data_IF_949731706694
#
_entry.id   IF_949731706694
#
_cell.length_a   1.000
_cell.length_b   1.000
_cell.length_c   1.000
_cell.angle_alpha   90.00
_cell.angle_beta   90.00
_cell.angle_gamma   90.00
#
_symmetry.space_group_name_H-M   'P 1'
#
loop_
_entity.id
_entity.type
_entity.pdbx_description
1 polymer ?
#
# COMPACT_ATOMS: atom_id res chain seq x y z
N UNK A 1 25.74 13.38 2.77
CA UNK A 1 24.75 14.32 2.23
C UNK A 1 23.17 13.39 1.39
N UNK A 2 22.07 14.15 1.87
CA UNK A 2 21.18 13.08 1.75
C UNK A 2 21.05 13.56 0.18
N UNK A 3 20.49 12.79 -0.75
CA UNK A 3 20.04 13.03 -1.67
C UNK A 3 18.58 13.28 -1.76
N UNK A 4 18.26 13.92 -2.72
CA UNK A 4 16.57 14.47 -3.19
C UNK A 4 15.96 13.01 -3.28
N UNK A 5 16.68 12.31 -4.32
CA UNK A 5 16.27 10.74 -4.44
C UNK A 5 16.14 9.64 -3.18
N UNK A 6 16.71 9.98 -2.11
CA UNK A 6 17.09 9.44 -0.95
C UNK A 6 15.90 9.87 -0.19
N UNK A 7 15.19 10.74 0.25
CA UNK A 7 14.31 11.45 0.49
C UNK A 7 12.69 10.60 0.46
N UNK A 8 12.30 10.49 2.04
CA UNK A 8 10.68 9.22 1.90
C UNK A 8 10.36 10.18 0.68
N UNK A 9 9.32 9.39 0.12
CA UNK A 9 8.26 9.82 -1.20
C UNK A 9 7.13 9.00 -0.64
N UNK A 10 6.58 9.95 -0.84
CA UNK A 10 4.95 10.29 0.21
C UNK A 10 4.15 10.20 -1.10
N UNK A 11 3.15 9.05 -1.56
CA UNK A 11 2.53 8.61 -2.53
C UNK A 11 0.76 9.39 -1.99
N UNK A 12 0.08 9.55 -2.90
CA UNK A 12 -1.55 10.02 -2.86
C UNK A 12 -2.06 8.30 -2.49
N UNK A 13 -3.19 8.52 -2.19
CA UNK A 13 -4.06 7.07 -2.07
C UNK A 13 -4.05 6.60 -3.76
N UNK A 14 -4.47 7.33 -4.85
CA UNK A 14 -4.42 7.08 -5.94
C UNK A 14 -3.28 6.38 -6.33
N UNK A 15 -1.86 7.64 -6.07
CA UNK A 15 -0.48 7.23 -6.40
C UNK A 15 -0.10 5.36 -6.07
N UNK A 16 -0.47 4.92 -4.55
CA UNK A 16 -0.44 4.47 -4.06
C UNK A 16 -1.10 2.73 -4.57
N UNK A 17 -2.24 3.00 -4.81
CA UNK A 17 -3.05 1.88 -6.07
C UNK A 17 -2.55 1.57 -6.76
N UNK A 18 -2.19 2.74 -8.15
CA UNK A 18 -0.94 2.20 -8.71
C UNK A 18 0.89 2.11 -8.58
N UNK A 19 1.16 1.98 -7.79
CA UNK A 19 2.63 1.07 -6.85
C UNK A 19 2.31 0.21 -6.86
N UNK A 20 0.85 -0.44 -6.07
CA UNK A 20 0.57 -1.82 -5.55
C UNK A 20 0.88 -2.56 -6.87
N UNK A 21 -0.25 -1.86 -7.77
CA UNK A 21 -0.27 -2.81 -9.35
C UNK A 21 0.87 -3.03 -10.00
N UNK A 22 1.66 -2.04 -10.27
CA UNK A 22 2.84 -1.86 -11.02
C UNK A 22 3.68 -2.44 -10.78
N UNK A 23 3.95 -1.97 -9.28
CA UNK A 23 5.40 -2.73 -8.93
C UNK A 23 5.14 -4.30 -8.10
N UNK A 24 3.99 -4.59 -8.09
CA UNK A 24 4.13 -5.73 -6.87
C UNK A 24 2.71 -6.81 -7.36
N UNK A 25 2.42 -6.10 -8.25
CA UNK A 25 1.14 -7.02 -9.35
C UNK A 25 -0.54 -7.22 -8.23
N UNK A 26 -0.18 -6.40 -7.11
CA UNK A 26 -0.95 -6.57 -6.24
C UNK A 26 -1.95 -5.66 -6.61
N UNK A 27 -3.38 -5.59 -6.85
CA UNK A 27 -4.41 -5.19 -7.11
C UNK A 27 -5.61 -4.63 -6.12
N UNK A 28 -5.52 -3.42 -5.71
CA UNK A 28 -6.19 -2.80 -4.52
C UNK A 28 -6.44 -1.11 -5.32
N UNK A 29 -7.87 -1.36 -5.67
CA UNK A 29 -8.23 -0.10 -5.84
C UNK A 29 -7.79 1.45 -4.87
N UNK A 30 -7.83 2.44 -5.33
CA UNK A 30 -7.67 3.70 -4.02
C UNK A 30 -9.13 3.48 -2.92
N UNK A 31 -10.32 3.16 -3.57
CA UNK A 31 -11.42 3.22 -2.69
C UNK A 31 -11.51 1.92 -1.59
N UNK A 32 -10.37 0.74 -1.88
CA UNK A 32 -10.48 -0.28 -1.51
C UNK A 32 -9.35 -0.08 -0.27
N UNK A 33 -8.44 1.19 -0.94
CA UNK A 33 -7.19 1.00 0.18
C UNK A 33 -8.11 2.02 0.88
N UNK A 34 -9.09 2.94 1.25
CA UNK A 34 -9.81 3.57 1.87
C UNK A 34 -10.67 2.84 3.21
N UNK A 35 -11.37 1.77 2.45
CA UNK A 35 -11.96 0.92 3.42
C UNK A 35 -10.89 0.64 4.38
N UNK A 36 -10.03 -0.13 3.99
CA UNK A 36 -9.16 -0.48 4.32
C UNK A 36 -8.54 0.17 5.79
N UNK A 37 -8.38 1.74 5.42
CA UNK A 37 -8.14 2.39 6.48
C UNK A 37 -9.03 2.82 7.17
N UNK A 38 -10.22 2.48 7.36
CA UNK A 38 -11.08 2.49 7.68
C UNK A 38 -11.18 1.61 8.65
N UNK A 39 -10.91 0.42 8.13
CA UNK A 39 -11.34 -1.05 8.81
C UNK A 39 -10.30 -1.71 9.65
N UNK A 40 -8.63 -1.17 9.05
CA UNK A 40 -7.75 -2.10 8.95
C UNK A 40 -7.68 -3.29 7.99
N UNK A 41 -6.21 -3.39 8.51
CA UNK A 41 -5.58 -4.60 7.86
C UNK A 41 -4.86 -3.67 5.83
N UNK A 42 -4.93 -2.47 5.78
CA UNK A 42 -4.77 -2.47 5.16
C UNK A 42 -2.68 -1.82 5.13
N UNK A 43 -2.13 -1.42 4.34
CA UNK A 43 -0.99 -0.82 4.03
C UNK A 43 -0.92 0.65 5.10
N UNK A 44 0.09 1.34 6.43
CA UNK A 44 0.19 1.70 7.00
C UNK A 44 0.44 2.90 6.07
N UNK A 45 -0.40 4.19 6.63
CA UNK A 45 -0.73 5.21 6.26
C UNK A 45 -0.55 6.44 7.24
N UNK A 46 -0.59 7.90 6.53
CA UNK A 46 -0.11 8.93 7.69
C UNK A 46 -1.34 9.91 6.89
N UNK A 47 -1.42 10.57 8.13
CA UNK A 47 -2.29 11.65 7.53
C UNK A 47 -1.50 13.41 7.76
N UNK A 48 -1.56 13.81 6.53
CA UNK A 48 -1.17 15.14 6.18
C UNK A 48 -2.58 16.15 6.39
N UNK A 49 -2.33 16.52 7.29
CA UNK A 49 -3.50 17.49 7.58
C UNK A 49 -5.14 17.15 7.81
N UNK A 50 -5.70 17.51 7.78
CA UNK A 50 -7.37 17.06 8.18
C UNK A 50 -8.39 15.70 7.63
N UNK A 51 -7.76 16.35 5.79
CA UNK A 51 -8.20 15.15 5.11
C UNK A 51 -7.34 14.07 4.22
N UNK A 52 -6.17 15.03 4.04
CA UNK A 52 -4.98 14.22 3.13
C UNK A 52 -4.61 12.85 3.95
N UNK A 53 -4.48 12.21 3.29
CA UNK A 53 -3.26 10.93 3.58
C UNK A 53 -2.90 10.20 2.30
N UNK A 54 -2.09 10.09 2.92
CA UNK A 54 -0.47 9.84 2.05
C UNK A 54 0.29 8.18 2.83
N UNK A 55 1.21 7.81 1.73
CA UNK A 55 1.34 6.44 1.71
C UNK A 55 3.09 6.25 1.48
N UNK A 56 3.64 5.70 2.26
CA UNK A 56 5.15 5.80 1.63
C UNK A 56 5.51 4.09 1.11
N UNK A 57 6.75 4.23 0.20
CA UNK A 57 7.14 3.48 -0.66
C UNK A 57 7.13 1.88 0.15
N UNK A 58 8.01 2.05 1.39
CA UNK A 58 8.18 1.24 2.58
C UNK A 58 7.24 0.52 2.74
N UNK A 59 6.21 1.25 3.45
CA UNK A 59 4.94 1.06 4.07
C UNK A 59 4.34 0.19 2.94
N UNK A 60 4.37 -0.08 1.50
CA UNK A 60 3.62 0.31 0.52
C UNK A 60 4.40 -1.67 0.36
N UNK A 61 5.44 -1.15 0.10
CA UNK A 61 6.36 -2.87 0.07
C UNK A 61 6.18 -3.97 0.60
N UNK A 62 5.93 -3.52 2.10
CA UNK A 62 5.79 -4.08 3.40
C UNK A 62 4.45 -4.86 3.30
N UNK A 63 3.43 -4.31 3.08
CA UNK A 63 2.02 -4.59 2.27
C UNK A 63 1.96 -5.37 1.82
N UNK A 64 2.63 -5.32 0.80
CA UNK A 64 2.60 -6.37 -0.23
C UNK A 64 3.46 -7.59 -0.11
N UNK A 65 4.51 -7.67 0.64
CA UNK A 65 4.82 -8.74 1.05
C UNK A 65 4.42 -9.35 1.94
N UNK A 66 3.72 -8.71 2.93
CA UNK A 66 2.67 -9.19 3.34
C UNK A 66 1.10 -10.11 2.91
N UNK A 67 0.41 -9.16 1.92
CA UNK A 67 -0.41 -9.91 0.82
C UNK A 67 -0.20 -10.74 0.30
N UNK A 68 1.61 -11.18 0.12
CA UNK A 68 1.91 -12.50 -0.77
C UNK A 68 2.77 -13.31 -0.52
N UNK A 69 2.77 -12.88 1.02
CA UNK A 69 3.72 -13.97 2.12
C UNK A 69 3.54 -15.31 1.78
N UNK A 70 2.52 -15.86 1.25
CA UNK A 70 2.01 -17.57 1.14
C UNK A 70 1.62 -17.96 -0.02
N UNK A 71 2.75 -18.73 -1.15
CA UNK A 71 2.05 -18.91 -1.86
C UNK A 71 0.89 -19.98 -1.95
N UNK A 72 -0.31 -20.23 -2.88
CA UNK A 72 -1.40 -20.82 -2.99
C UNK A 72 -1.58 -21.68 -4.14
N UNK A 73 -1.42 -22.82 -3.97
CA UNK A 73 -2.19 -23.73 -5.14
C UNK A 73 -3.82 -23.90 -5.16
N UNK A 74 -4.36 -23.39 -4.46
CA UNK A 74 -6.04 -23.36 -4.94
C UNK A 74 -6.76 -22.22 -3.85
N UNK A 75 -7.85 -22.06 -4.41
CA UNK A 75 -8.57 -20.84 -3.64
C UNK A 75 -8.74 -21.10 -2.53
N UNK A 76 -9.46 -22.67 -1.86
CA UNK A 76 -9.56 -22.87 -0.84
C UNK A 76 -8.51 -23.10 0.53
N UNK A 77 -7.57 -22.93 -0.15
CA UNK A 77 -6.20 -22.84 0.83
C UNK A 77 -6.62 -21.12 1.36
N UNK A 78 -7.07 -19.94 0.90
CA UNK A 78 -7.26 -19.21 1.37
C UNK A 78 -8.16 -18.74 2.84
N UNK A 79 -9.18 -19.61 2.31
CA UNK A 79 -10.71 -19.83 3.23
C UNK A 79 -9.71 -19.90 4.81
#
# INVERSE_FOLDING_TARGET
MSNPDQAVRYLSRKEASNYLLERHGVKRSYIYLATLASKGGGPVFRKDGPSRVIYTVADLDAYAASVLSRPMRSTSEAA
#
